data_IF_527134621896
#
_entry.id   IF_527134621896
#
_cell.length_a   1.000
_cell.length_b   1.000
_cell.length_c   1.000
_cell.angle_alpha   90.00
_cell.angle_beta   90.00
_cell.angle_gamma   90.00
#
_symmetry.space_group_name_H-M   'P 1'
#
loop_
_entity.id
_entity.type
_entity.pdbx_description
1 polymer ?
#
# COMPACT_ATOMS: atom_id res chain seq x y z
N UNK A 1 16.44 12.19 6.72
CA UNK A 1 16.03 11.56 7.47
C UNK A 1 14.67 11.62 8.59
N UNK A 2 14.08 10.74 8.36
CA UNK A 2 12.60 10.32 8.81
C UNK A 2 13.20 9.87 10.73
N UNK A 3 13.11 10.92 11.19
CA UNK A 3 13.36 11.00 13.07
C UNK A 3 11.70 10.20 13.32
N UNK A 4 11.79 9.63 14.30
CA UNK A 4 11.41 8.94 14.93
C UNK A 4 9.94 9.63 15.41
N UNK A 5 9.75 10.60 15.85
CA UNK A 5 8.98 11.55 16.33
C UNK A 5 7.77 11.98 14.67
N UNK A 6 8.65 12.23 13.80
CA UNK A 6 7.92 12.35 12.51
C UNK A 6 7.15 11.16 12.16
N UNK A 7 7.90 10.00 11.94
CA UNK A 7 7.11 8.51 11.69
C UNK A 7 5.98 8.38 12.82
N UNK A 8 6.11 8.83 14.05
CA UNK A 8 4.35 8.73 14.80
C UNK A 8 3.60 9.71 13.95
N UNK A 9 4.11 10.60 14.02
CA UNK A 9 3.04 12.00 13.29
C UNK A 9 2.22 11.30 11.88
N UNK A 10 3.26 10.54 11.08
CA UNK A 10 2.83 10.10 9.75
C UNK A 10 1.95 8.65 10.18
N UNK A 11 2.34 8.16 11.06
CA UNK A 11 1.05 6.86 11.41
C UNK A 11 0.03 7.40 12.13
N UNK A 12 -0.02 8.31 13.24
CA UNK A 12 -1.09 8.92 13.76
C UNK A 12 -2.15 9.58 12.86
N UNK A 13 -1.62 10.30 11.69
CA UNK A 13 -2.25 11.02 10.99
C UNK A 13 -3.02 10.30 10.18
N UNK A 14 -2.06 9.44 9.73
CA UNK A 14 -2.74 8.51 8.44
C UNK A 14 -3.87 7.71 9.02
N UNK A 15 -4.09 6.99 10.65
CA UNK A 15 -4.89 6.13 11.28
C UNK A 15 -6.01 7.05 11.75
N UNK A 16 -5.62 8.58 12.06
CA UNK A 16 -6.46 9.40 12.57
C UNK A 16 -7.77 9.68 11.22
N UNK A 17 -7.07 9.64 9.84
CA UNK A 17 -7.79 10.16 8.63
C UNK A 17 -8.76 8.87 8.06
N UNK A 18 -8.28 7.61 8.37
CA UNK A 18 -8.76 6.18 8.50
C UNK A 18 -9.84 6.46 9.10
N UNK A 19 -9.79 6.60 10.50
CA UNK A 19 -10.64 6.74 12.02
C UNK A 19 -12.30 7.55 11.66
N UNK A 20 -11.68 8.69 10.73
CA UNK A 20 -12.28 9.52 10.78
C UNK A 20 -13.42 9.35 9.60
N UNK A 21 -12.62 8.82 8.29
CA UNK A 21 -13.62 8.17 7.22
C UNK A 21 -14.36 7.06 7.81
N UNK A 22 -14.15 6.03 8.50
CA UNK A 22 -15.06 5.44 9.38
C UNK A 22 -15.72 5.31 9.88
N UNK A 23 -15.33 6.54 10.74
CA UNK A 23 -16.63 6.91 11.84
C UNK A 23 -17.59 8.01 10.66
N UNK A 24 -17.50 8.94 9.25
CA UNK A 24 -18.53 9.27 8.91
C UNK A 24 -18.86 8.17 8.16
N UNK A 25 -17.97 7.15 7.57
CA UNK A 25 -19.06 6.05 6.62
C UNK A 25 -20.38 5.69 8.05
N UNK A 26 -19.92 5.48 9.07
CA UNK A 26 -20.69 4.73 10.24
C UNK A 26 -22.14 5.56 10.76
N UNK A 27 -21.77 6.92 10.42
CA UNK A 27 -22.82 8.04 10.28
C UNK A 27 -23.68 8.20 9.42
N UNK A 28 -23.08 7.17 7.97
CA UNK A 28 -24.13 7.09 6.83
C UNK A 28 -24.11 8.72 6.37
N UNK A 29 -22.85 9.35 6.19
CA UNK A 29 -22.79 10.80 5.85
C UNK A 29 -22.21 10.37 4.32
N UNK A 30 -23.07 11.12 3.17
CA UNK A 30 -22.72 10.40 1.74
C UNK A 30 -21.42 10.44 1.31
N UNK A 31 -20.80 9.95 0.23
CA UNK A 31 -19.69 8.90 0.12
C UNK A 31 -18.96 10.94 -0.28
N UNK A 32 -19.20 11.19 -1.13
CA UNK A 32 -18.78 12.59 -1.71
C UNK A 32 -18.11 13.17 -0.42
N UNK A 33 -19.17 13.62 0.72
CA UNK A 33 -18.30 14.57 2.16
C UNK A 33 -17.59 13.73 2.46
N UNK A 34 -17.53 12.91 2.54
CA UNK A 34 -16.46 11.76 3.33
C UNK A 34 -14.95 11.99 2.45
N UNK A 35 -15.45 11.69 1.13
CA UNK A 35 -14.35 11.88 0.82
C UNK A 35 -13.65 13.34 0.59
N UNK A 36 -14.17 13.90 0.31
CA UNK A 36 -14.00 15.72 0.46
C UNK A 36 -12.85 16.05 2.07
N UNK A 37 -13.48 15.64 2.59
CA UNK A 37 -13.02 15.72 4.57
C UNK A 37 -12.04 14.69 4.49
N UNK A 38 -11.74 13.96 4.22
CA UNK A 38 -10.45 13.13 4.09
C UNK A 38 -9.11 13.20 3.21
N UNK A 39 -10.16 14.28 2.01
CA UNK A 39 -8.98 14.71 1.24
C UNK A 39 -8.48 16.19 1.47
N UNK A 40 -9.50 17.18 2.10
CA UNK A 40 -8.47 17.87 2.47
C UNK A 40 -7.71 17.82 3.59
N UNK A 41 -8.05 16.64 4.21
CA UNK A 41 -7.25 16.50 6.03
C UNK A 41 -5.96 16.13 5.35
N UNK A 42 -5.87 15.51 4.77
CA UNK A 42 -4.46 14.52 3.37
C UNK A 42 -3.75 15.75 3.00
N UNK A 43 -4.40 16.69 2.01
CA UNK A 43 -3.70 17.74 1.28
C UNK A 43 -3.43 18.63 2.61
N UNK A 44 -4.12 18.79 3.45
CA UNK A 44 -3.59 20.22 4.26
C UNK A 44 -2.27 19.34 4.97
N UNK A 45 -2.04 18.24 5.03
CA UNK A 45 -0.58 17.68 5.47
C UNK A 45 0.17 17.84 4.62
N UNK A 46 -0.39 17.50 3.42
CA UNK A 46 0.85 17.34 3.04
C UNK A 46 1.52 18.49 2.01
N UNK A 47 0.26 19.88 2.33
CA UNK A 47 0.85 21.32 2.05
C UNK A 47 1.63 21.89 3.54
N UNK A 48 1.84 21.37 4.76
CA UNK A 48 2.47 21.60 6.10
C UNK A 48 3.50 20.67 5.20
N UNK A 49 3.64 19.46 4.92
CA UNK A 49 5.17 18.72 4.92
C UNK A 49 5.93 19.85 4.11
N UNK A 50 5.36 20.27 2.05
CA UNK A 50 6.09 21.02 1.73
C UNK A 50 6.80 21.72 2.03
N UNK A 51 5.55 22.72 2.79
CA UNK A 51 6.39 24.04 3.44
C UNK A 51 7.32 24.02 4.63
N UNK A 52 7.54 22.96 4.69
CA UNK A 52 8.40 22.68 6.26
C UNK A 52 9.58 22.09 5.71
N UNK A 53 9.31 21.79 3.89
CA UNK A 53 10.66 20.68 3.70
C UNK A 53 10.37 20.85 1.67
N UNK A 54 10.99 21.89 1.70
CA UNK A 54 10.87 21.83 0.11
C UNK A 54 11.28 21.00 -0.95
N UNK A 55 12.71 20.81 0.01
CA UNK A 55 13.36 19.71 -1.06
C UNK A 55 12.84 18.62 -0.75
N UNK A 56 11.39 18.30 -0.13
CA UNK A 56 10.59 16.73 0.29
C UNK A 56 10.47 16.16 -0.71
N UNK A 57 10.00 16.19 -1.77
CA UNK A 57 8.93 16.33 -2.98
C UNK A 57 9.54 14.63 -3.52
N UNK A 58 11.29 14.82 -3.52
CA UNK A 58 11.94 13.71 -4.29
C UNK A 58 12.43 12.96 -3.43
N UNK A 59 12.08 13.50 -1.74
CA UNK A 59 12.52 12.49 -0.74
C UNK A 59 11.15 11.67 -0.34
N UNK A 60 10.20 11.67 -1.03
CA UNK A 60 8.87 11.66 -0.25
C UNK A 60 8.70 10.86 -1.66
N UNK A 61 9.36 10.42 -2.90
CA UNK A 61 9.48 10.10 -3.67
C UNK A 61 8.52 9.66 -4.81
N UNK A 62 7.92 11.34 -5.16
CA UNK A 62 7.36 11.52 -6.32
C UNK A 62 8.69 12.28 -6.86
N UNK A 63 8.55 11.08 -7.75
CA UNK A 63 9.95 10.95 -8.96
C UNK A 63 9.42 10.29 -10.07
N UNK A 64 9.52 10.78 -11.55
CA UNK A 64 8.95 10.07 -12.72
C UNK A 64 9.93 8.48 -12.75
N UNK A 65 10.81 8.31 -12.06
CA UNK A 65 11.67 6.95 -12.09
C UNK A 65 10.63 6.00 -11.54
N UNK A 66 10.14 6.32 -10.33
CA UNK A 66 9.38 5.90 -8.69
C UNK A 66 7.81 5.40 -9.08
N UNK A 67 7.74 6.69 -10.23
CA UNK A 67 5.90 6.54 -11.09
C UNK A 67 6.42 5.71 -12.50
N UNK A 68 6.89 6.04 -13.18
CA UNK A 68 7.09 4.61 -14.32
C UNK A 68 7.31 3.23 -13.71
N UNK A 69 7.96 2.87 -12.28
CA UNK A 69 8.42 1.55 -11.87
C UNK A 69 7.52 1.17 -11.12
N UNK A 70 6.52 1.85 -10.60
CA UNK A 70 5.48 1.45 -9.71
C UNK A 70 4.07 0.99 -11.35
N UNK A 71 4.02 2.22 -12.06
CA UNK A 71 3.08 1.89 -13.18
C UNK A 71 2.93 0.39 -13.76
N UNK A 72 3.87 -0.28 -14.02
CA UNK A 72 3.37 -1.84 -14.43
C UNK A 72 2.97 -2.76 -13.50
N UNK A 73 3.39 -2.88 -12.47
CA UNK A 73 3.03 -4.14 -11.06
C UNK A 73 2.01 -3.26 -10.90
N UNK A 74 1.65 -1.63 -10.66
CA UNK A 74 -0.04 -2.08 -10.28
C UNK A 74 -0.59 -1.47 -11.21
N UNK A 75 -0.55 -1.25 -12.38
CA UNK A 75 -1.34 -0.68 -13.58
C UNK A 75 -1.79 -2.38 -13.76
N UNK A 76 -0.91 -2.75 -13.97
CA UNK A 76 -1.21 -4.37 -14.78
C UNK A 76 -2.30 -5.23 -13.56
N UNK A 77 -1.78 -4.99 -12.53
CA UNK A 77 -2.88 -5.55 -11.66
C UNK A 77 -4.03 -5.05 -11.52
N UNK A 78 -4.23 -3.91 -10.89
CA UNK A 78 -5.45 -2.88 -11.57
C UNK A 78 -6.18 -3.23 -12.76
N UNK A 79 -5.54 -2.97 -13.83
CA UNK A 79 -6.31 -3.83 -15.15
C UNK A 79 -6.74 -4.83 -15.70
N UNK A 80 -6.15 -5.69 -14.74
CA UNK A 80 -6.11 -7.69 -14.54
C UNK A 80 -7.41 -7.72 -13.52
N UNK A 81 -7.87 -6.99 -12.45
CA UNK A 81 -8.78 -7.39 -12.16
C UNK A 81 -10.33 -6.56 -12.15
N UNK A 82 -10.02 -5.10 -12.37
CA UNK A 82 -10.91 -4.37 -13.32
C UNK A 82 -11.35 -5.24 -14.51
N UNK A 83 -10.72 -5.49 -15.20
CA UNK A 83 -11.45 -6.55 -16.17
C UNK A 83 -12.26 -7.58 -15.72
N UNK A 84 -11.37 -8.40 -15.20
CA UNK A 84 -12.18 -9.48 -14.19
C UNK A 84 -13.54 -8.78 -13.57
N UNK A 85 -13.64 -7.76 -12.78
CA UNK A 85 -14.75 -7.38 -12.50
C UNK A 85 -15.69 -7.08 -13.50
N UNK A 86 -15.24 -6.76 -14.28
CA UNK A 86 -16.12 -6.03 -15.85
C UNK A 86 -16.26 -7.66 -16.16
N UNK A 87 -15.98 -8.15 -16.67
CA UNK A 87 -16.56 -9.57 -17.41
C UNK A 87 -17.94 -10.06 -16.32
N UNK A 88 -17.16 -10.29 -15.04
CA UNK A 88 -18.24 -10.62 -13.75
C UNK A 88 -19.41 -10.49 -14.00
N UNK A 89 -19.32 -8.99 -13.79
CA UNK A 89 -20.62 -7.81 -14.54
C UNK A 89 -21.47 -8.28 -15.50
N UNK A 90 -20.98 -7.86 -16.26
CA UNK A 90 -21.19 -8.40 -17.68
C UNK A 90 -21.94 -9.90 -17.83
N UNK A 91 -21.51 -10.80 -17.52
CA UNK A 91 -21.94 -12.15 -17.09
C UNK A 91 -22.56 -12.54 -16.23
N UNK A 92 -23.06 -11.55 -15.78
CA UNK A 92 -24.52 -11.26 -14.48
C UNK A 92 -25.44 -10.32 -15.37
N UNK A 93 -25.81 -10.00 -16.40
CA UNK A 93 -26.47 -8.72 -17.13
C UNK A 93 -26.26 -7.56 -16.62
N UNK A 94 -25.51 -7.09 -15.85
CA UNK A 94 -25.42 -5.93 -15.00
C UNK A 94 -24.82 -4.94 -15.81
N UNK A 95 -25.52 -3.86 -15.88
CA UNK A 95 -25.03 -2.35 -16.58
C UNK A 95 -23.60 -2.21 -16.58
N UNK A 96 -22.74 -2.14 -17.66
CA UNK A 96 -21.22 -1.98 -16.95
C UNK A 96 -21.06 -0.47 -17.16
N UNK A 97 -21.73 0.15 -18.16
CA UNK A 97 -21.08 1.49 -18.64
C UNK A 97 -22.22 2.32 -17.91
N UNK A 98 -21.84 3.79 -17.61
CA UNK A 98 -22.47 4.87 -17.56
C UNK A 98 -22.08 6.24 -17.50
N UNK A 99 -22.52 7.18 -18.03
CA UNK A 99 -21.88 8.22 -18.45
C UNK A 99 -21.36 8.79 -17.36
N UNK A 100 -21.18 8.50 -16.12
CA UNK A 100 -20.54 9.11 -14.74
C UNK A 100 -19.04 8.30 -14.54
N UNK A 101 -19.21 7.18 -15.46
CA UNK A 101 -17.83 6.52 -15.13
C UNK A 101 -16.52 7.17 -15.65
N UNK A 102 -16.99 8.14 -16.88
CA UNK A 102 -15.59 8.86 -17.52
C UNK A 102 -14.86 9.96 -16.67
N UNK A 103 -16.06 10.37 -15.70
CA UNK A 103 -15.63 11.04 -14.70
C UNK A 103 -15.07 10.57 -13.24
N UNK A 104 -15.38 9.41 -13.23
CA UNK A 104 -14.64 8.61 -12.28
C UNK A 104 -13.54 7.84 -12.62
N UNK A 105 -13.56 7.94 -14.06
CA UNK A 105 -12.32 7.04 -14.41
C UNK A 105 -10.92 7.76 -14.63
N UNK A 106 -10.92 9.46 -14.72
CA UNK A 106 -10.42 10.42 -14.47
C UNK A 106 -10.03 11.06 -13.25
N UNK A 107 -11.04 11.01 -12.52
CA UNK A 107 -10.51 10.99 -10.47
C UNK A 107 -10.40 9.71 -10.00
N UNK A 108 -10.30 8.95 -10.24
CA UNK A 108 -9.94 7.70 -9.31
C UNK A 108 -8.32 7.43 -9.53
N UNK A 109 -7.54 8.17 -10.50
CA UNK A 109 -6.39 8.10 -10.25
C UNK A 109 -5.87 8.82 -9.27
N UNK A 110 -6.26 10.15 -9.37
CA UNK A 110 -5.57 11.19 -7.94
C UNK A 110 -6.30 10.70 -7.31
N UNK A 111 -7.24 9.96 -7.22
CA UNK A 111 -7.05 9.29 -5.24
C UNK A 111 -7.06 8.30 -5.21
N UNK A 112 -6.37 7.51 -6.10
CA UNK A 112 -5.31 6.13 -5.95
C UNK A 112 -4.17 6.70 -5.55
N UNK A 113 -3.35 7.75 -5.92
CA UNK A 113 -2.05 8.42 -5.61
C UNK A 113 -2.53 9.24 -4.22
N UNK A 114 -3.15 9.22 -4.06
CA UNK A 114 -3.44 10.43 -2.65
C UNK A 114 -3.85 8.91 -1.42
N UNK A 115 -4.24 7.98 -1.62
CA UNK A 115 -4.47 6.68 -1.04
C UNK A 115 -3.08 5.98 -1.10
N UNK A 116 -2.32 5.71 -2.06
CA UNK A 116 -1.24 5.07 -2.29
C UNK A 116 0.13 6.12 -1.50
N UNK A 117 0.08 7.21 -1.73
CA UNK A 117 0.88 8.44 -0.64
C UNK A 117 0.67 8.14 1.41
N UNK A 118 -1.00 8.05 0.85
CA UNK A 118 -1.01 8.07 2.64
C UNK A 118 -0.78 6.42 2.95
N UNK A 119 -0.83 5.40 2.57
CA UNK A 119 -0.62 3.70 2.96
C UNK A 119 0.47 3.42 2.75
N UNK A 120 1.26 3.75 1.85
CA UNK A 120 2.75 3.43 1.39
C UNK A 120 3.91 4.43 1.86
N UNK A 121 3.45 5.69 1.13
CA UNK A 121 4.40 6.74 1.47
C UNK A 121 4.25 7.17 2.79
N UNK A 122 3.05 7.45 3.70
CA UNK A 122 3.10 8.35 5.27
C UNK A 122 3.30 6.39 5.85
N UNK A 123 1.94 5.98 6.41
CA UNK A 123 2.24 5.22 7.14
C UNK A 123 3.13 3.68 7.07
N UNK A 124 3.38 3.25 5.72
CA UNK A 124 4.37 1.66 5.76
C UNK A 124 5.56 2.78 6.06
N UNK A 125 5.82 3.72 5.38
CA UNK A 125 6.96 4.30 5.78
C UNK A 125 6.94 4.69 7.19
N UNK A 126 6.51 4.95 8.30
CA UNK A 126 6.52 5.37 9.96
C UNK A 126 6.46 4.01 10.22
N UNK A 127 6.20 3.03 10.00
CA UNK A 127 5.88 1.74 10.62
C UNK A 127 7.63 0.70 10.31
N UNK A 128 7.93 1.08 9.24
CA UNK A 128 9.42 0.74 9.43
C UNK A 128 10.26 1.37 10.11
N UNK A 129 9.75 2.42 10.88
CA UNK A 129 10.90 2.93 11.84
C UNK A 129 10.17 2.87 13.12
N UNK A 130 9.16 2.59 13.30
CA UNK A 130 8.79 2.28 14.41
C UNK A 130 8.39 0.41 15.31
N UNK A 131 8.05 0.02 13.69
CA UNK A 131 7.60 -1.48 14.08
C UNK A 131 9.37 -2.49 13.51
N UNK A 132 9.37 -3.18 14.02
CA UNK A 132 10.99 -4.27 13.91
C UNK A 132 10.24 -4.84 12.76
N UNK A 133 9.56 -5.66 13.02
CA UNK A 133 9.10 -7.42 12.38
C UNK A 133 8.45 -6.85 10.53
N UNK A 134 9.38 -6.90 9.57
CA UNK A 134 8.77 -6.56 8.75
C UNK A 134 7.27 -7.59 8.45
N UNK A 135 7.02 -8.54 8.45
CA UNK A 135 5.48 -9.06 8.31
C UNK A 135 4.92 -8.01 8.60
N UNK A 136 4.80 -7.60 10.03
CA UNK A 136 4.20 -6.70 10.88
C UNK A 136 4.03 -5.67 10.29
N UNK A 137 4.88 -4.97 9.63
CA UNK A 137 4.66 -3.68 8.65
C UNK A 137 3.54 -3.52 7.71
N UNK A 138 3.66 -4.80 6.86
CA UNK A 138 2.82 -5.42 5.67
C UNK A 138 1.23 -5.48 6.11
N UNK A 139 1.24 -6.47 7.48
CA UNK A 139 -0.49 -6.73 7.85
C UNK A 139 -0.47 -5.33 8.35
N UNK A 140 -0.26 -4.71 9.27
CA UNK A 140 -0.78 -3.40 9.69
C UNK A 140 -1.07 -2.49 8.60
N UNK A 141 -0.11 -2.34 7.73
CA UNK A 141 -0.56 -1.50 6.27
C UNK A 141 -1.81 -2.26 5.37
N UNK A 142 -1.92 -2.95 5.45
CA UNK A 142 -2.97 -3.89 4.67
C UNK A 142 -4.27 -3.62 5.55
N UNK A 143 -4.36 -4.53 6.54
CA UNK A 143 -5.12 -3.80 7.63
C UNK A 143 -5.73 -2.89 7.44
N UNK A 144 -4.83 -1.67 7.86
CA UNK A 144 -5.35 0.36 7.67
C UNK A 144 -5.91 0.40 6.04
N UNK A 145 -5.59 -0.61 4.94
CA UNK A 145 -5.60 0.15 3.87
C UNK A 145 -7.58 -0.75 3.86
N UNK A 146 -7.53 -2.02 4.28
CA UNK A 146 -8.42 -2.32 4.38
C UNK A 146 -9.90 -1.88 5.20
N UNK A 147 -9.46 -1.72 6.17
CA UNK A 147 -10.35 -1.01 7.37
C UNK A 147 -11.60 -0.02 6.91
N UNK A 148 -10.73 0.61 5.51
CA UNK A 148 -11.88 2.02 5.08
C UNK A 148 -12.83 1.35 4.20
N UNK A 149 -12.92 0.46 4.58
CA UNK A 149 -13.51 -0.58 3.15
C UNK A 149 -14.57 -1.68 3.79
N UNK A 150 -14.79 -1.14 5.26
CA UNK A 150 -15.54 -2.38 6.12
C UNK A 150 -17.39 -2.01 5.81
N UNK A 151 -17.36 -1.26 5.23
CA UNK A 151 -18.68 -1.74 4.67
C UNK A 151 -19.27 -2.50 3.41
N UNK A 152 -18.16 -3.22 2.91
CA UNK A 152 -18.18 -3.87 1.49
C UNK A 152 -17.43 -4.88 1.71
N UNK A 153 -17.39 -6.02 2.25
CA UNK A 153 -16.67 -7.37 2.62
C UNK A 153 -15.95 -7.94 1.19
N UNK A 154 -16.00 -7.53 0.06
CA UNK A 154 -15.85 -7.99 -1.00
C UNK A 154 -14.54 -7.07 -1.56
N UNK A 155 -14.65 -5.50 -1.04
CA UNK A 155 -13.84 -4.35 -1.09
C UNK A 155 -12.51 -4.92 -0.41
N UNK A 156 -12.98 -4.68 0.86
CA UNK A 156 -12.11 -5.75 2.15
C UNK A 156 -11.42 -6.42 2.03
N UNK A 157 -11.74 -7.48 1.28
CA UNK A 157 -10.76 -9.01 1.06
C UNK A 157 -10.03 -8.15 -0.28
N UNK A 158 -10.49 -7.73 -1.25
CA UNK A 158 -9.53 -7.16 -2.59
C UNK A 158 -8.54 -6.35 -2.38
N UNK A 159 -8.88 -5.01 -1.20
CA UNK A 159 -8.14 -3.80 -0.71
C UNK A 159 -6.97 -4.23 0.02
N UNK A 160 -7.29 -5.26 1.16
CA UNK A 160 -6.42 -5.92 1.97
C UNK A 160 -5.61 -7.16 1.02
N UNK A 161 -5.87 -7.20 0.25
CA UNK A 161 -5.33 -8.26 -0.51
C UNK A 161 -3.92 -7.73 -1.01
N UNK A 162 -4.29 -6.62 -1.94
CA UNK A 162 -3.75 -5.57 -2.59
C UNK A 162 -2.18 -4.99 -1.94
N UNK A 163 -3.60 -4.21 -0.69
CA UNK A 163 -2.16 -4.15 0.66
C UNK A 163 -0.77 -4.84 1.13
N UNK A 164 -1.36 -6.09 1.42
CA UNK A 164 -0.11 -7.34 1.21
C UNK A 164 0.91 -7.13 0.28
N UNK A 165 -0.06 -7.17 -1.49
CA UNK A 165 0.84 -6.99 -2.71
C UNK A 165 2.10 -5.67 -2.90
N UNK A 166 1.22 -4.46 -2.39
CA UNK A 166 2.64 -3.37 -2.32
C UNK A 166 3.04 -3.21 -1.52
N UNK A 167 2.52 -3.77 -0.51
CA UNK A 167 3.67 -3.66 0.86
C UNK A 167 4.86 -4.72 1.10
N UNK A 168 4.40 -5.99 0.55
CA UNK A 168 5.89 -7.08 0.06
C UNK A 168 6.48 -6.95 -0.95
N UNK A 169 6.20 -5.84 -2.27
CA UNK A 169 6.83 -5.54 -3.40
C UNK A 169 8.18 -4.41 -2.32
N UNK A 170 7.66 -3.91 -1.59
CA UNK A 170 8.29 -2.66 -1.06
C UNK A 170 9.24 -2.85 -0.17
N UNK A 171 9.21 -4.08 0.60
CA UNK A 171 9.91 -5.37 1.36
C UNK A 171 10.87 -6.29 0.76
N UNK A 172 10.85 -6.83 -0.48
CA UNK A 172 11.25 -7.58 -1.45
C UNK A 172 12.16 -7.11 -2.25
N UNK A 173 12.04 -5.87 -2.31
CA UNK A 173 13.23 -5.07 -3.54
C UNK A 173 14.53 -4.40 -2.39
N UNK A 174 13.96 -5.15 -0.75
CA UNK A 174 15.27 -4.56 0.27
C UNK A 174 16.15 -5.89 0.55
N UNK A 175 15.37 -7.41 0.48
CA UNK A 175 16.34 -8.30 0.66
C UNK A 175 17.08 -8.82 -0.51
N UNK A 176 16.44 -8.70 -1.82
CA UNK A 176 17.24 -9.75 -2.91
C UNK A 176 18.43 -8.90 -3.55
N UNK A 177 18.49 -7.25 -3.32
CA UNK A 177 19.61 -6.69 -4.14
C UNK A 177 19.67 -6.80 -5.39
N UNK A 178 18.66 -7.89 -6.20
CA UNK A 178 18.89 -8.16 -7.38
C UNK A 178 17.42 -7.49 -8.38
N UNK A 179 16.53 -7.18 -7.97
CA UNK A 179 15.21 -6.08 -8.72
C UNK A 179 16.36 -5.11 -9.66
N UNK A 180 15.78 -4.75 -10.67
CA UNK A 180 16.97 -3.66 -11.68
C UNK A 180 15.85 -2.65 -11.42
N UNK A 181 14.99 -2.42 -10.82
CA UNK A 181 14.76 -0.75 -10.19
C UNK A 181 14.13 -0.08 -8.84
N UNK A 182 13.68 1.41 -8.88
CA UNK A 182 13.29 1.63 -7.73
C UNK A 182 11.92 1.49 -7.68
N UNK A 183 11.75 1.19 -6.27
CA UNK A 183 10.30 0.98 -5.94
C UNK A 183 9.84 2.12 -6.03
N UNK A 184 8.02 2.08 -5.64
CA UNK A 184 7.62 4.07 -6.08
C UNK A 184 7.80 3.87 -4.55
N UNK A 185 8.23 4.95 -4.45
CA UNK A 185 8.71 5.61 -3.05
C UNK A 185 10.15 4.76 -1.78
N UNK A 186 11.04 4.65 -2.28
CA UNK A 186 12.64 4.45 -2.07
C UNK A 186 12.93 5.39 -1.88
N UNK A 187 13.91 6.19 -0.90
CA UNK A 187 14.39 7.24 -0.78
C UNK A 187 16.40 6.29 -1.53
N UNK A 188 16.89 7.58 -2.15
CA UNK A 188 18.13 7.09 -2.70
C UNK A 188 19.14 6.45 -2.16
N UNK A 189 18.97 6.49 -1.32
CA UNK A 189 19.77 5.69 -0.48
C UNK A 189 19.63 4.25 -0.13
N UNK A 190 20.25 3.25 -1.10
CA UNK A 190 20.46 1.98 -0.88
C UNK A 190 21.50 1.52 -0.08
N UNK A 191 21.27 1.32 1.15
CA UNK A 191 21.97 1.12 2.32
C UNK A 191 22.60 -0.43 1.48
N UNK A 192 23.75 -0.41 0.96
CA UNK A 192 24.51 -1.21 0.65
C UNK A 192 25.04 -1.93 2.05
N UNK A 193 24.53 -2.35 2.39
CA UNK A 193 25.18 -3.69 3.71
C UNK A 193 26.61 -4.01 2.59
N UNK A 194 27.44 -3.73 2.20
CA UNK A 194 28.97 -4.01 2.36
C UNK A 194 29.07 -4.99 3.55
N UNK A 195 28.64 -6.07 3.61
CA UNK A 195 28.67 -6.92 4.73
C UNK A 195 30.21 -7.08 4.31
N UNK A 196 31.26 -6.65 5.03
CA UNK A 196 32.51 -7.01 5.27
C UNK A 196 32.78 -8.02 6.05
N UNK A 197 32.72 -8.94 5.07
CA UNK A 197 33.08 -10.49 5.97
C UNK A 197 34.43 -10.07 6.04
N UNK A 198 34.30 -10.07 7.39
CA UNK A 198 36.02 -11.04 8.20
C UNK A 198 35.40 -12.30 8.38
N UNK A 199 36.30 -13.11 8.04
CA UNK A 199 36.35 -14.28 7.63
C UNK A 199 36.40 -15.06 9.17
N UNK A 200 35.34 -15.04 9.90
CA UNK A 200 35.11 -16.21 10.69
C UNK A 200 35.69 -17.34 10.47
N UNK A 201 36.59 -18.01 11.29
CA UNK A 201 37.01 -19.05 11.21
C UNK A 201 35.53 -20.54 11.28
N UNK A 202 35.72 -21.43 10.17
CA UNK A 202 35.49 -22.71 10.69
C UNK A 202 35.15 -23.41 11.88
N UNK A 203 33.83 -23.73 11.86
CA UNK A 203 33.63 -25.12 12.51
C UNK A 203 32.09 -26.20 12.12
N UNK A 204 32.35 -27.36 11.41
CA UNK A 204 31.97 -28.39 11.55
C UNK A 204 31.03 -28.49 12.20
N UNK A 205 29.89 -29.11 12.07
CA UNK A 205 29.25 -30.23 10.61
C UNK A 205 27.73 -30.42 11.56
N UNK A 206 27.01 -31.13 10.23
CA UNK A 206 25.46 -32.02 10.72
C UNK A 206 24.63 -32.29 9.63
N UNK A 207 23.94 -33.50 9.33
CA UNK A 207 23.05 -33.45 8.26
C UNK A 207 21.40 -33.61 8.18
N UNK A 208 20.98 -33.54 6.87
CA UNK A 208 19.97 -32.53 7.21
C UNK A 208 18.77 -34.00 6.96
N UNK A 209 17.46 -33.86 7.32
CA UNK A 209 16.47 -34.67 6.95
C UNK A 209 15.10 -33.80 7.13
N UNK A 210 14.49 -34.01 5.45
CA UNK A 210 12.52 -34.06 5.43
C UNK A 210 11.78 -33.88 6.65
N UNK A 211 10.87 -32.57 6.12
CA UNK A 211 10.05 -33.43 4.83
C UNK A 211 8.81 -32.60 5.09
N UNK A 212 8.46 -31.72 3.79
CA UNK A 212 7.12 -30.68 3.59
C UNK A 212 6.65 -31.75 3.62
N UNK A 213 5.15 -31.42 4.09
CA UNK A 213 3.55 -31.36 3.87
C UNK A 213 2.84 -30.46 3.40
N UNK A 214 2.57 -30.24 2.45
CA UNK A 214 1.07 -29.56 1.76
C UNK A 214 -0.40 -30.20 1.92
N UNK A 215 -0.97 -29.86 2.33
CA UNK A 215 -2.35 -30.17 2.02
C UNK A 215 -3.24 -28.80 2.39
N UNK A 216 -5.01 -28.72 1.67
CA UNK A 216 -5.62 -27.80 1.26
C UNK A 216 -6.28 -27.31 1.59
N UNK A 217 -7.27 -26.37 0.74
CA UNK A 217 -8.39 -25.99 0.52
C UNK A 217 -9.28 -25.32 1.87
N UNK A 218 -9.36 -24.23 1.38
CA UNK A 218 -10.61 -23.83 2.14
C UNK A 218 -11.61 -23.07 1.12
N UNK A 219 -12.89 -24.02 1.57
CA UNK A 219 -13.90 -23.23 -0.01
C UNK A 219 -14.38 -22.06 0.65
N UNK A 220 -14.68 -20.78 0.06
CA UNK A 220 -15.24 -19.67 0.54
C UNK A 220 -16.38 -19.78 -0.32
N UNK A 221 -17.82 -19.73 0.25
CA UNK A 221 -19.21 -19.46 -0.22
C UNK A 221 -19.70 -18.43 -0.02
N UNK A 222 -19.56 -17.21 -1.62
CA UNK A 222 -20.26 -15.94 -1.60
C UNK A 222 -21.63 -16.11 -1.41
N UNK A 223 -22.52 -15.15 -0.34
CA UNK A 223 -23.72 -14.65 -0.43
C UNK A 223 -23.75 -13.53 -0.73
N UNK A 224 -24.14 -12.98 -1.36
CA UNK A 224 -24.48 -11.53 -2.08
C UNK A 224 -24.65 -10.75 -0.95
#
# INVERSE_FOLDING_TARGET
MTTRRIAIIDVALVAGISLLYLTLELLHVPKRWSFLASGLALGAYIFYLVKRHPHSWHELGFRRDNLAAGLVPVGLCTLLVGAGLVALAAGKGRAVWQPTMLVLLALYPVWALAQQFAFQGLLHRGLRVLVRVPALQVVLTAAAFASVHLGNVTLLALTFAAGVMWSCYIVAGRTSGSWPGPTPFSPPWRIRYSFMMRPSRECECGPPTTRLELAPSVVVQLYL
#
